data_IF_803187931947
#
_entry.id   IF_803187931947
#
_cell.length_a   1.000
_cell.length_b   1.000
_cell.length_c   1.000
_cell.angle_alpha   90.00
_cell.angle_beta   90.00
_cell.angle_gamma   90.00
#
_symmetry.space_group_name_H-M   'P 1'
#
loop_
_entity.id
_entity.type
_entity.pdbx_description
1 polymer ?
#
# COMPACT_ATOMS: atom_id res chain seq x y z
N UNK A 1 7.36 -4.07 -15.29
CA UNK A 1 8.86 -4.00 -14.71
C UNK A 1 8.50 -2.92 -12.93
N UNK A 2 7.95 -1.80 -13.35
CA UNK A 2 7.84 -1.26 -12.52
C UNK A 2 6.94 -1.19 -11.30
N UNK A 3 5.54 -1.64 -11.39
CA UNK A 3 4.91 -2.17 -10.24
C UNK A 3 5.43 -3.27 -9.63
N UNK A 4 6.08 -4.00 -9.79
CA UNK A 4 6.70 -4.91 -9.11
C UNK A 4 7.92 -4.70 -8.23
N UNK A 5 8.44 -3.42 -9.36
CA UNK A 5 9.33 -3.14 -8.21
C UNK A 5 8.85 -2.13 -6.72
N UNK A 6 7.77 -1.84 -7.10
CA UNK A 6 6.62 -1.02 -6.01
C UNK A 6 6.59 -1.72 -5.51
N UNK A 7 5.98 -2.90 -5.33
CA UNK A 7 5.49 -4.01 -4.42
C UNK A 7 6.78 -4.70 -3.74
N UNK A 8 7.76 -5.04 -3.91
CA UNK A 8 8.85 -5.03 -3.36
C UNK A 8 9.31 -4.29 -1.94
N UNK A 9 9.27 -2.99 -2.47
CA UNK A 9 9.50 -1.86 -1.86
C UNK A 9 8.10 -0.96 -0.69
N UNK A 10 7.22 -1.66 -1.04
CA UNK A 10 6.31 -1.47 0.01
C UNK A 10 6.07 -1.59 1.21
N UNK A 11 5.99 -0.69 1.91
CA UNK A 11 6.06 -1.37 3.51
C UNK A 11 5.06 -2.22 3.74
N UNK A 12 4.89 -2.73 4.98
CA UNK A 12 4.08 -4.27 5.18
C UNK A 12 2.80 -3.73 5.75
N UNK A 13 1.95 -3.89 5.79
CA UNK A 13 0.75 -3.50 6.40
C UNK A 13 0.97 -3.63 8.34
N UNK A 14 0.56 -3.07 9.13
CA UNK A 14 0.34 -3.34 10.96
C UNK A 14 0.14 -4.91 10.87
N UNK A 15 1.29 -5.41 11.85
CA UNK A 15 1.24 -6.80 12.40
C UNK A 15 1.72 -7.90 11.07
N UNK A 16 2.27 -7.25 10.05
CA UNK A 16 2.47 -8.46 9.23
C UNK A 16 4.59 -7.86 9.51
N UNK A 17 5.38 -9.05 9.28
CA UNK A 17 6.35 -9.44 8.97
C UNK A 17 6.71 -9.91 7.98
N UNK A 18 8.09 -10.28 7.31
CA UNK A 18 8.91 -10.71 6.68
C UNK A 18 10.37 -11.49 7.26
N UNK A 19 10.56 -12.63 6.58
CA UNK A 19 11.84 -13.41 6.72
C UNK A 19 12.16 -13.37 5.50
N UNK A 20 13.89 -13.74 5.82
CA UNK A 20 14.53 -14.55 4.05
C UNK A 20 14.22 -16.33 4.56
N UNK A 21 13.12 -16.61 3.27
CA UNK A 21 13.25 -17.75 3.21
C UNK A 21 14.16 -18.68 2.82
N UNK A 22 15.23 -18.34 2.25
CA UNK A 22 16.38 -18.66 1.47
C UNK A 22 16.09 -18.87 -0.17
N UNK A 23 17.07 -18.52 -0.68
CA UNK A 23 17.09 -18.58 -2.08
C UNK A 23 16.62 -16.79 -3.03
N UNK A 24 16.69 -15.81 -1.79
CA UNK A 24 16.03 -14.81 -2.07
C UNK A 24 14.70 -14.69 -2.61
N UNK A 25 13.84 -15.06 -1.50
CA UNK A 25 12.97 -15.51 -1.15
C UNK A 25 12.26 -14.79 -0.29
N UNK A 26 11.07 -14.26 0.40
CA UNK A 26 10.53 -14.01 1.44
C UNK A 26 9.43 -14.70 1.81
N UNK A 27 9.19 -15.15 3.07
CA UNK A 27 7.92 -15.49 4.19
C UNK A 27 7.18 -14.78 4.59
N UNK A 28 6.18 -14.07 4.38
CA UNK A 28 5.44 -13.24 5.22
C UNK A 28 4.42 -14.02 6.34
N UNK A 29 4.91 -13.03 7.26
CA UNK A 29 4.22 -13.65 8.19
C UNK A 29 3.26 -12.74 9.30
N UNK A 30 1.89 -12.77 9.58
CA UNK A 30 1.12 -12.21 10.19
C UNK A 30 1.44 -12.56 11.80
N UNK A 31 1.38 -11.54 12.38
CA UNK A 31 2.04 -11.79 13.46
C UNK A 31 0.98 -12.33 14.91
N UNK A 32 -0.52 -12.16 14.38
CA UNK A 32 -1.29 -12.59 15.44
C UNK A 32 -1.80 -13.61 15.19
N UNK A 33 -1.85 -14.58 14.26
CA UNK A 33 -2.13 -15.86 13.76
C UNK A 33 -1.02 -16.70 13.63
N UNK A 34 -0.13 -15.87 13.68
CA UNK A 34 0.98 -16.66 13.06
C UNK A 34 1.06 -17.35 11.58
N UNK A 35 -0.01 -16.84 11.19
CA UNK A 35 -0.23 -17.65 9.74
C UNK A 35 1.05 -17.05 8.73
N UNK A 36 1.30 -18.17 7.87
CA UNK A 36 2.63 -17.67 6.87
C UNK A 36 2.15 -17.58 5.73
N UNK A 37 2.94 -17.10 4.79
CA UNK A 37 2.25 -17.10 3.27
C UNK A 37 3.57 -17.02 2.56
N UNK A 38 3.63 -17.21 1.31
CA UNK A 38 5.01 -17.02 0.28
C UNK A 38 4.70 -15.51 -0.45
N UNK A 39 3.73 -15.02 -0.62
CA UNK A 39 3.34 -14.13 -1.40
C UNK A 39 2.93 -13.08 -0.39
N UNK A 40 3.25 -11.94 -1.14
CA UNK A 40 2.75 -10.49 -0.15
C UNK A 40 1.70 -10.03 -0.13
N UNK A 41 1.08 -9.85 1.21
CA UNK A 41 0.10 -9.25 1.72
C UNK A 41 -1.10 -8.81 0.92
N UNK A 42 -0.22 -7.66 0.33
CA UNK A 42 -0.57 -6.45 -0.21
C UNK A 42 -0.54 -7.11 -2.21
N UNK A 43 -0.42 -8.19 -2.74
CA UNK A 43 0.59 -8.92 -3.73
C UNK A 43 -1.36 -8.22 -4.60
N UNK A 44 -2.60 -8.53 -4.01
CA UNK A 44 -3.94 -8.76 -4.75
C UNK A 44 -4.12 -7.09 -4.99
N UNK A 45 -3.89 -6.35 -3.61
CA UNK A 45 -3.66 -4.62 -4.53
C UNK A 45 -3.46 -4.20 -5.90
N UNK A 46 -1.81 -4.73 -5.50
CA UNK A 46 -0.96 -4.42 -6.76
C UNK A 46 -1.37 -5.03 -7.87
N UNK A 47 -1.93 -6.30 -8.14
CA UNK A 47 -2.80 -6.78 -9.31
C UNK A 47 -3.72 -6.44 -9.92
N UNK A 48 -4.41 -6.05 -8.86
CA UNK A 48 -5.35 -4.62 -9.22
C UNK A 48 -5.25 -3.20 -10.25
N UNK A 49 -4.17 -2.85 -9.67
CA UNK A 49 -3.60 -1.67 -10.40
C UNK A 49 -3.49 -1.94 -11.62
N UNK A 50 -2.45 -3.45 -11.88
CA UNK A 50 -1.80 -3.54 -12.98
C UNK A 50 -3.23 -3.91 -13.77
N UNK A 51 -4.05 -4.52 -13.54
CA UNK A 51 -5.23 -5.29 -14.31
C UNK A 51 -6.09 -3.88 -14.88
N UNK A 52 -6.44 -2.59 -13.99
CA UNK A 52 -6.49 -1.53 -14.41
C UNK A 52 -5.73 -0.98 -15.67
N UNK A 53 -3.99 -1.13 -15.61
CA UNK A 53 -3.46 -0.07 -16.60
C UNK A 53 -3.20 -1.33 -17.67
N UNK A 54 -4.07 -2.78 -17.51
CA UNK A 54 -4.12 -3.53 -18.62
C UNK A 54 -4.96 -3.45 -19.31
N UNK A 55 -5.92 -2.94 -18.65
CA UNK A 55 -7.57 -2.62 -19.59
C UNK A 55 -7.15 -1.41 -20.40
N UNK A 56 -6.70 -0.38 -19.61
CA UNK A 56 -6.58 1.03 -20.60
C UNK A 56 -6.22 0.65 -21.55
N UNK A 57 -4.68 -0.10 -21.45
CA UNK A 57 -3.28 -0.35 -23.03
C UNK A 57 -4.42 -1.63 -24.19
N UNK A 58 -5.39 -2.49 -23.32
CA UNK A 58 -5.97 -2.61 -24.42
C UNK A 58 -7.20 -2.41 -24.88
N UNK A 59 -7.69 -1.42 -24.35
CA UNK A 59 -8.82 -0.49 -24.74
C UNK A 59 -8.60 1.03 -24.38
N UNK A 60 -7.99 1.93 -25.42
CA UNK A 60 -7.55 3.34 -25.18
C UNK A 60 -8.40 3.64 -24.62
N UNK A 61 -10.11 3.70 -25.29
CA UNK A 61 -11.25 4.46 -24.98
C UNK A 61 -11.81 4.25 -23.29
N UNK A 62 -10.98 3.66 -22.70
CA UNK A 62 -11.23 3.25 -21.32
C UNK A 62 -10.41 4.34 -20.41
N UNK A 63 -9.89 5.18 -21.16
CA UNK A 63 -8.82 5.97 -20.05
C UNK A 63 -9.19 6.74 -18.96
N UNK A 64 -10.45 6.97 -19.27
CA UNK A 64 -11.54 7.79 -18.51
C UNK A 64 -12.04 7.11 -17.07
N UNK A 65 -12.37 6.45 -17.47
CA UNK A 65 -13.11 4.86 -16.56
C UNK A 65 -11.97 4.42 -15.55
N UNK A 66 -10.66 4.34 -16.18
CA UNK A 66 -9.61 3.84 -15.42
C UNK A 66 -9.02 5.12 -14.54
N UNK A 67 -8.79 6.00 -15.06
CA UNK A 67 -8.53 7.20 -14.06
C UNK A 67 -9.29 7.44 -12.83
N UNK A 68 -10.79 7.06 -13.18
CA UNK A 68 -11.61 7.00 -12.16
C UNK A 68 -11.57 6.36 -11.10
N UNK A 69 -11.27 4.77 -11.32
CA UNK A 69 -10.92 4.02 -10.95
C UNK A 69 -10.10 4.05 -9.80
N UNK A 70 -9.08 4.51 -10.46
CA UNK A 70 -7.52 5.25 -9.81
C UNK A 70 -7.82 5.92 -8.99
N UNK A 71 -8.75 7.07 -9.23
CA UNK A 71 -8.68 7.81 -8.15
C UNK A 71 -9.31 7.35 -6.88
N UNK A 72 -10.72 6.77 -7.08
CA UNK A 72 -11.42 6.05 -6.01
C UNK A 72 -10.23 5.38 -4.98
N UNK A 73 -9.70 4.54 -5.94
CA UNK A 73 -8.20 3.50 -5.04
C UNK A 73 -7.87 4.63 -4.07
N UNK A 74 -7.06 5.61 -4.79
CA UNK A 74 -6.42 6.78 -4.07
C UNK A 74 -6.89 6.91 -2.58
N UNK A 75 -8.24 7.61 -3.07
CA UNK A 75 -8.89 7.81 -1.87
C UNK A 75 -9.37 6.91 -1.14
N UNK A 76 -9.35 5.95 -1.34
CA UNK A 76 -10.00 4.91 -0.10
C UNK A 76 -8.10 4.38 0.41
N UNK A 77 -7.38 4.23 -0.40
CA UNK A 77 -5.83 4.23 0.30
C UNK A 77 -5.66 5.10 1.30
N UNK A 78 -5.90 6.50 1.00
CA UNK A 78 -5.59 7.81 2.09
C UNK A 78 -6.62 7.81 3.27
N UNK A 79 -7.90 6.94 3.05
CA UNK A 79 -8.67 6.97 4.14
C UNK A 79 -8.39 5.67 4.86
N UNK A 80 -7.69 4.84 4.44
CA UNK A 80 -7.49 3.63 5.32
C UNK A 80 -6.03 4.19 5.77
N UNK A 81 -4.92 5.10 5.67
CA UNK A 81 -4.05 5.22 6.27
C UNK A 81 -4.47 6.15 7.13
N UNK A 82 -5.35 7.22 7.10
CA UNK A 82 -5.25 8.21 8.31
C UNK A 82 -6.38 7.39 9.56
N UNK A 83 -7.59 6.37 8.91
CA UNK A 83 -8.03 5.04 10.10
C UNK A 83 -7.17 4.57 10.33
N UNK A 84 -5.81 4.13 10.06
CA UNK A 84 -4.69 3.23 10.32
C UNK A 84 -4.11 3.49 12.13
N UNK A 85 -3.77 5.02 11.33
CA UNK A 85 -2.98 6.40 12.69
C UNK A 85 -4.04 6.84 13.69
N UNK A 86 -5.39 6.17 13.56
CA UNK A 86 -6.35 6.73 14.53
C UNK A 86 -6.94 5.12 15.39
N UNK A 87 -6.25 4.20 14.84
CA UNK A 87 -6.64 2.82 16.21
C UNK A 87 -4.86 3.14 15.91
N UNK A 88 -4.25 3.41 16.11
CA UNK A 88 -2.76 3.00 16.17
C UNK A 88 -2.17 4.60 16.87
N UNK A 89 -2.13 4.67 18.18
CA UNK A 89 -1.48 5.59 18.90
C UNK A 89 -0.28 5.77 18.47
N UNK A 90 0.27 6.81 18.49
CA UNK A 90 1.80 7.77 18.18
C UNK A 90 1.88 8.61 17.38
N UNK A 91 2.96 9.01 16.80
CA UNK A 91 4.49 7.80 16.90
C UNK A 91 4.63 8.45 18.64
N UNK A 92 4.59 7.58 19.25
CA UNK A 92 5.34 7.46 20.79
C UNK A 92 7.19 7.20 20.76
N UNK A 93 7.81 7.79 21.43
CA UNK A 93 9.23 7.67 21.47
C UNK A 93 9.86 6.62 22.69
N UNK A 94 10.77 5.56 22.68
CA UNK A 94 11.26 4.66 23.02
C UNK A 94 12.11 5.37 24.07
N UNK A 95 11.97 5.67 25.43
CA UNK A 95 13.24 6.29 25.96
C UNK A 95 14.47 5.67 26.63
N UNK A 96 14.37 4.53 25.93
CA UNK A 96 16.13 3.93 25.81
C UNK A 96 16.27 3.92 24.46
N UNK A 97 16.03 3.26 23.35
CA UNK A 97 16.69 3.47 21.91
C UNK A 97 16.40 4.69 21.37
N UNK A 98 15.45 5.97 21.62
CA UNK A 98 15.11 7.23 21.02
C UNK A 98 14.19 6.95 20.11
N UNK A 99 13.73 5.69 19.75
CA UNK A 99 12.84 5.26 18.24
C UNK A 99 11.34 5.40 18.68
N UNK A 100 11.05 6.08 17.28
CA UNK A 100 9.73 6.13 17.22
C UNK A 100 8.89 4.50 17.25
N UNK A 101 7.54 5.07 18.01
CA UNK A 101 6.59 3.84 17.62
C UNK A 101 5.49 3.68 17.85
N UNK A 102 4.46 2.90 17.43
CA UNK A 102 2.87 2.97 17.43
C UNK A 102 2.66 2.29 18.47
N UNK A 103 1.56 2.14 18.94
CA UNK A 103 0.75 1.31 19.99
C UNK A 103 -0.59 1.28 19.61
N UNK A 104 -1.43 -0.14 19.42
CA UNK A 104 -2.30 -0.34 19.24
C UNK A 104 -3.50 -0.66 20.75
N UNK A 105 -4.44 0.17 21.22
CA UNK A 105 -4.76 0.18 22.84
C UNK A 105 -5.72 -1.23 22.46
N UNK A 106 -6.36 -1.40 21.09
CA UNK A 106 -7.20 -3.14 21.08
C UNK A 106 -6.51 -3.48 21.05
N UNK A 107 -5.53 -3.78 20.77
CA UNK A 107 -4.73 -5.32 21.04
C UNK A 107 -3.42 -5.34 21.84
N UNK A 108 -3.25 -4.15 22.50
CA UNK A 108 -1.99 -4.25 23.61
C UNK A 108 -0.61 -4.61 22.52
N UNK A 109 -0.32 -3.80 20.94
CA UNK A 109 0.83 -4.15 20.44
C UNK A 109 1.47 -3.16 19.99
N UNK A 110 2.49 -2.87 19.81
CA UNK A 110 3.10 -1.85 19.56
C UNK A 110 4.15 -2.45 17.62
N UNK A 111 4.15 -1.41 16.89
CA UNK A 111 4.72 -1.05 15.85
C UNK A 111 5.65 -0.28 15.52
N UNK A 112 6.72 -0.88 14.98
CA UNK A 112 8.04 0.73 14.55
C UNK A 112 8.08 1.04 13.45
N UNK A 113 7.32 0.76 12.29
CA UNK A 113 6.94 1.72 11.41
C UNK A 113 5.42 2.10 11.71
N UNK A 114 5.67 3.79 11.01
CA UNK A 114 3.81 4.18 10.45
C UNK A 114 2.67 3.15 10.23
N UNK A 115 1.35 2.80 10.54
CA UNK A 115 0.73 1.71 10.65
C UNK A 115 0.24 2.23 9.12
N UNK A 116 0.18 3.59 8.52
CA UNK A 116 -0.78 4.03 7.36
C UNK A 116 0.44 4.40 6.58
N UNK A 117 1.85 3.74 6.02
CA UNK A 117 2.80 3.61 5.59
C UNK A 117 1.95 2.80 4.10
N UNK A 118 1.81 1.88 4.40
CA UNK A 118 1.57 1.24 3.13
C UNK A 118 0.52 1.43 2.66
N UNK A 119 -0.81 2.25 2.96
CA UNK A 119 -1.47 2.76 2.14
C UNK A 119 -0.95 3.80 1.54
N UNK A 120 -0.57 4.35 2.48
CA UNK A 120 -0.39 5.85 1.53
C UNK A 120 0.64 5.45 0.61
N UNK A 121 1.46 4.50 0.77
CA UNK A 121 2.29 4.23 -0.92
C UNK A 121 1.83 4.51 -1.98
N UNK A 122 0.73 2.98 -1.34
CA UNK A 122 -0.49 2.47 -2.68
C UNK A 122 -1.20 3.75 -3.31
N UNK A 123 -1.60 4.39 -2.47
CA UNK A 123 -2.37 6.07 -2.86
C UNK A 123 -1.56 6.83 -3.99
N UNK A 124 0.11 6.60 -3.51
CA UNK A 124 0.67 7.06 -4.34
C UNK A 124 1.32 6.71 -5.95
N UNK A 125 1.07 5.53 -5.74
CA UNK A 125 0.86 4.57 -7.06
C UNK A 125 -0.18 4.70 -7.59
N UNK A 126 -1.27 4.68 -7.05
CA UNK A 126 -1.97 5.04 -7.89
C UNK A 126 -2.65 6.32 -8.34
N UNK A 127 -2.36 7.11 -7.72
CA UNK A 127 -2.09 8.88 -8.30
C UNK A 127 -1.35 8.60 -9.46
N UNK A 128 -0.20 8.02 -9.60
CA UNK A 128 1.09 8.30 -10.36
C UNK A 128 0.41 7.32 -11.81
N UNK A 129 -0.29 6.38 -11.51
CA UNK A 129 -0.86 5.55 -12.65
C UNK A 129 -1.87 6.30 -13.36
N UNK A 130 -2.51 7.08 -12.87
CA UNK A 130 -3.93 8.02 -13.18
C UNK A 130 -3.18 8.99 -14.43
N UNK A 131 -2.55 9.93 -13.38
CA UNK A 131 -1.34 10.74 -14.03
C UNK A 131 -0.45 10.44 -15.57
N UNK A 132 -0.55 8.93 -15.77
CA UNK A 132 -0.04 8.74 -16.75
C UNK A 132 -1.01 8.26 -17.87
N UNK A 133 -1.85 8.24 -17.65
CA UNK A 133 -3.51 8.21 -18.46
C UNK A 133 -3.38 9.72 -19.16
N UNK A 134 -3.66 9.02 -20.94
CA UNK A 134 -4.09 10.23 -21.65
C UNK A 134 -5.78 11.27 -21.50
N UNK A 135 -6.07 11.17 -20.30
CA UNK A 135 -7.42 11.79 -19.91
C UNK A 135 -7.41 13.47 -19.96
N UNK A 136 -8.38 13.53 -21.42
CA UNK A 136 -7.91 15.09 -22.02
C UNK A 136 -7.65 16.17 -20.67
N UNK A 137 -6.36 17.02 -21.17
CA UNK A 137 -7.00 18.12 -20.64
C UNK A 137 -7.99 18.57 -21.16
N UNK A 138 -9.00 19.40 -20.69
CA UNK A 138 -9.83 20.07 -21.23
C UNK A 138 -9.19 21.13 -22.07
N UNK A 139 -9.96 21.09 -23.17
CA UNK A 139 -9.49 22.09 -24.72
C UNK A 139 -9.93 23.33 -24.04
N UNK A 140 -8.34 23.94 -23.41
CA UNK A 140 -8.73 25.62 -23.10
C UNK A 140 -8.89 26.27 -24.68
N UNK A 141 -10.15 26.46 -25.09
CA UNK A 141 -10.67 27.35 -25.95
C UNK A 141 -10.67 29.05 -25.37
#
# INVERSE_FOLDING_TARGET
VWLANCLRRCPLPPGWTASDAGQGRLRYIEMETRATQDTSPLLDRFAELGRLMLHWRQNPGAAQDVADALASKQEKDIEEAKRARKVWQGPHMDQDTGVEFWHCPATGRSTWGDPGMASDFLARIAERLKRALPVGKGSEN
#
